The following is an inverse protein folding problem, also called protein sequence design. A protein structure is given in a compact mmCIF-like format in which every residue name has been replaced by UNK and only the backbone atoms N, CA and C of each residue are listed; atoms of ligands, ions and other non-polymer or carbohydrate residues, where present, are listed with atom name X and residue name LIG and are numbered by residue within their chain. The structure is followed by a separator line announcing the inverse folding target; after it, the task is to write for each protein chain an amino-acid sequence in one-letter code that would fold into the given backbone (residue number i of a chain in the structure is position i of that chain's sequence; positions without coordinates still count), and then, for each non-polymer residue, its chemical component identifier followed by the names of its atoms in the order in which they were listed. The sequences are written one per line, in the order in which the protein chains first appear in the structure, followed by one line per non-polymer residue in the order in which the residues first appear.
data_IF_282353548638
#
_entry.id   IF_282353548638
#
_cell.length_a   1.000
_cell.length_b   1.000
_cell.length_c   1.000
_cell.angle_alpha   90.00
_cell.angle_beta   90.00
_cell.angle_gamma   90.00
#
_symmetry.space_group_name_H-M   'P 1'
#
loop_
_entity.id
_entity.type
_entity.pdbx_description
1 polymer ?
#
# COMPACT_ATOMS: atom_id res chain seq x y z
N UNK A 1 -3.58 -1.17 -26.69
CA UNK A 1 -3.04 -0.25 -27.43
C UNK A 1 -2.60 0.94 -26.14
N UNK A 2 -1.23 0.36 -25.94
CA UNK A 2 -0.83 1.43 -25.11
C UNK A 2 -0.73 2.87 -25.50
N UNK A 3 -1.59 3.14 -24.81
CA UNK A 3 -1.75 5.03 -24.83
C UNK A 3 -0.56 5.66 -23.78
N UNK A 4 0.60 5.21 -24.32
CA UNK A 4 1.89 6.28 -23.77
C UNK A 4 1.80 7.04 -25.13
N UNK A 5 1.22 8.49 -24.83
CA UNK A 5 0.85 9.91 -25.08
C UNK A 5 2.43 10.53 -24.73
N UNK A 6 3.10 9.79 -26.00
CA UNK A 6 4.39 10.98 -26.47
C UNK A 6 3.89 12.21 -26.05
N UNK A 7 4.27 12.99 -25.14
CA UNK A 7 4.23 14.23 -24.63
C UNK A 7 4.46 15.30 -25.89
N UNK A 8 4.33 16.66 -25.91
CA UNK A 8 5.08 17.44 -26.81
C UNK A 8 6.44 17.80 -27.02
N UNK A 9 7.48 18.50 -27.55
CA UNK A 9 8.41 19.41 -27.06
C UNK A 9 8.24 20.43 -25.99
N UNK A 10 7.53 20.93 -26.15
CA UNK A 10 6.94 22.02 -25.34
C UNK A 10 6.09 21.75 -24.00
N UNK A 11 5.72 20.79 -24.07
CA UNK A 11 5.17 19.78 -22.86
C UNK A 11 6.41 19.55 -22.01
N UNK A 12 7.34 19.10 -22.68
CA UNK A 12 8.55 18.52 -22.10
C UNK A 12 9.22 19.43 -21.72
N UNK A 13 10.05 20.44 -22.35
CA UNK A 13 10.42 22.15 -21.34
C UNK A 13 9.08 22.51 -20.37
N UNK A 14 7.89 22.31 -20.37
CA UNK A 14 7.64 23.04 -19.18
C UNK A 14 7.45 22.24 -17.93
N UNK A 15 7.66 20.50 -18.29
CA UNK A 15 7.63 19.33 -16.92
C UNK A 15 9.34 19.49 -16.39
N UNK A 16 10.26 19.69 -17.26
CA UNK A 16 11.43 20.22 -17.44
C UNK A 16 12.03 20.88 -16.10
N UNK A 17 11.31 22.59 -16.41
CA UNK A 17 11.59 23.62 -15.56
C UNK A 17 10.68 23.23 -14.06
N UNK A 18 10.22 22.43 -14.54
CA UNK A 18 9.18 22.58 -13.04
C UNK A 18 9.80 21.54 -12.53
N UNK A 19 10.60 20.83 -12.61
CA UNK A 19 11.27 19.06 -12.34
C UNK A 19 12.61 19.76 -11.65
N UNK A 20 12.79 20.86 -11.61
CA UNK A 20 14.26 21.56 -11.80
C UNK A 20 14.32 21.52 -10.15
N UNK A 21 15.33 21.04 -9.72
CA UNK A 21 15.64 21.35 -7.92
C UNK A 21 16.42 22.54 -7.86
N UNK A 22 16.45 23.34 -6.97
CA UNK A 22 17.82 24.63 -6.12
C UNK A 22 17.94 24.44 -5.08
N UNK A 23 19.04 23.92 -4.72
CA UNK A 23 20.01 24.56 -3.34
C UNK A 23 19.01 25.58 -2.76
N UNK A 24 18.77 26.44 -2.96
CA UNK A 24 18.08 27.63 -2.45
C UNK A 24 17.05 27.57 -2.15
N UNK A 25 16.11 26.64 -2.15
CA UNK A 25 14.66 25.90 -1.62
C UNK A 25 14.69 25.06 -0.36
N UNK A 26 14.22 25.26 0.40
CA UNK A 26 14.07 24.41 1.77
C UNK A 26 13.43 23.37 1.07
N UNK A 27 13.41 21.98 1.00
CA UNK A 27 12.53 20.93 0.77
C UNK A 27 12.11 19.96 2.07
N UNK A 28 10.80 20.04 2.50
CA UNK A 28 9.77 19.37 3.77
C UNK A 28 10.55 17.88 3.47
N UNK A 29 11.19 17.13 4.78
CA UNK A 29 11.19 15.56 4.99
C UNK A 29 9.88 15.54 4.67
N UNK A 30 9.34 14.26 3.73
CA UNK A 30 7.38 13.69 3.74
C UNK A 30 7.40 13.12 5.11
N UNK A 31 6.09 13.63 5.61
CA UNK A 31 5.51 13.27 6.61
C UNK A 31 5.58 11.51 7.01
N UNK A 32 6.13 11.28 7.95
CA UNK A 32 6.41 9.76 8.42
C UNK A 32 5.04 9.32 9.13
N UNK A 33 4.31 8.50 8.53
CA UNK A 33 2.76 8.33 9.00
C UNK A 33 2.66 6.92 9.50
N UNK A 34 3.75 5.98 9.50
CA UNK A 34 3.50 4.70 9.79
C UNK A 34 5.41 3.92 10.40
N UNK A 35 4.94 3.25 11.24
CA UNK A 35 6.13 2.83 12.08
C UNK A 35 5.80 1.69 12.86
N UNK A 36 7.12 0.99 13.21
CA UNK A 36 7.08 -0.44 13.56
C UNK A 36 8.13 0.03 14.60
N UNK A 37 7.88 -0.27 16.11
CA UNK A 37 9.26 -0.07 16.99
C UNK A 37 10.22 0.92 16.62
N UNK A 38 9.67 1.94 16.10
CA UNK A 38 10.22 3.47 16.03
C UNK A 38 10.89 3.28 14.50
N UNK A 39 10.85 2.16 13.99
CA UNK A 39 11.26 2.53 12.68
C UNK A 39 10.39 3.19 11.79
N UNK A 40 10.55 3.58 11.02
CA UNK A 40 9.27 4.06 9.97
C UNK A 40 9.34 3.04 8.67
N UNK A 41 8.37 2.90 8.09
CA UNK A 41 7.84 1.79 7.12
C UNK A 41 6.95 2.33 6.33
N UNK A 42 6.77 4.01 6.41
CA UNK A 42 5.69 4.23 5.26
C UNK A 42 5.74 5.81 5.77
N UNK A 43 6.01 6.80 4.96
CA UNK A 43 5.80 8.13 4.12
C UNK A 43 4.77 8.47 3.40
N UNK A 44 4.31 9.63 3.27
CA UNK A 44 3.75 10.19 2.54
C UNK A 44 4.46 10.24 1.23
N UNK A 45 4.27 10.17 -0.12
CA UNK A 45 4.57 9.87 -1.28
C UNK A 45 5.82 8.98 -1.72
N UNK A 46 5.40 7.77 -0.83
CA UNK A 46 6.08 6.21 -0.82
C UNK A 46 5.01 5.91 -1.21
N UNK A 47 5.21 4.52 -1.49
CA UNK A 47 5.00 3.07 -1.23
C UNK A 47 5.75 2.15 -0.23
N UNK A 48 4.60 1.14 -0.24
CA UNK A 48 5.13 0.42 1.08
C UNK A 48 3.85 -1.24 0.82
N UNK A 49 4.78 -2.80 0.77
CA UNK A 49 4.04 -3.81 0.46
C UNK A 49 4.30 -4.62 2.28
N UNK A 50 3.56 -5.78 1.99
CA UNK A 50 3.00 -6.82 2.44
C UNK A 50 3.22 -7.76 1.97
N UNK A 51 4.59 -8.88 2.02
CA UNK A 51 4.33 -10.37 0.84
C UNK A 51 4.70 -11.14 1.89
N UNK A 52 4.50 -12.55 1.50
CA UNK A 52 4.27 -13.61 2.25
C UNK A 52 3.48 -14.97 1.19
N UNK A 53 3.55 -15.97 1.83
CA UNK A 53 2.69 -17.10 1.16
C UNK A 53 1.53 -17.08 1.48
N UNK A 54 0.72 -17.95 0.65
CA UNK A 54 -0.52 -18.00 0.48
C UNK A 54 -1.04 -18.39 2.19
N UNK A 55 -2.11 -17.77 2.55
CA UNK A 55 -2.60 -17.89 3.82
C UNK A 55 -1.95 -17.26 4.94
N UNK A 56 -0.62 -16.91 4.73
CA UNK A 56 0.12 -16.40 5.66
C UNK A 56 -0.74 -15.16 6.96
N UNK A 57 -1.52 -14.73 6.43
CA UNK A 57 -2.40 -13.87 7.89
C UNK A 57 -1.85 -12.01 7.21
N UNK A 58 -1.63 -12.19 5.85
CA UNK A 58 -1.47 -10.71 5.15
C UNK A 58 -2.46 -9.70 5.39
N UNK A 59 -3.49 -10.25 4.88
CA UNK A 59 -5.04 -9.50 5.47
C UNK A 59 -5.23 -8.97 6.60
N UNK A 60 -4.50 -10.02 8.08
CA UNK A 60 -4.65 -9.56 9.12
C UNK A 60 -3.74 -8.30 9.90
N UNK A 61 -2.50 -8.48 9.22
CA UNK A 61 -1.19 -7.73 9.20
C UNK A 61 -1.94 -6.37 8.58
N UNK A 62 -2.26 -6.36 7.47
CA UNK A 62 -3.17 -5.16 6.77
C UNK A 62 -4.20 -4.75 7.34
N UNK A 63 -4.78 -5.30 8.22
CA UNK A 63 -5.72 -4.84 8.62
C UNK A 63 -5.31 -3.62 10.04
N UNK A 64 -4.12 -4.49 11.03
CA UNK A 64 -3.39 -3.86 11.92
C UNK A 64 -2.70 -2.60 11.76
N UNK A 65 -2.45 -2.36 10.76
CA UNK A 65 -2.05 -1.09 10.28
C UNK A 65 -3.30 -0.04 9.78
N UNK A 66 -4.37 -0.08 8.45
CA UNK A 66 -5.10 0.29 8.49
C UNK A 66 -5.68 0.95 10.09
N UNK A 67 -5.91 0.05 10.86
CA UNK A 67 -6.65 -0.01 12.39
C UNK A 67 -5.73 1.20 13.49
N UNK A 68 -4.46 0.46 13.17
CA UNK A 68 -3.56 2.19 13.42
C UNK A 68 -3.57 3.61 12.86
N UNK A 69 -4.11 3.43 11.57
CA UNK A 69 -4.02 4.66 11.02
C UNK A 69 -5.45 5.50 11.19
N UNK A 70 -6.17 4.66 11.32
CA UNK A 70 -7.84 4.77 12.09
C UNK A 70 -7.91 5.69 13.32
N UNK A 71 -7.51 4.56 13.86
CA UNK A 71 -6.73 5.31 15.41
C UNK A 71 -6.00 6.43 15.86
N UNK A 72 -5.14 6.52 15.01
CA UNK A 72 -3.57 7.50 14.50
C UNK A 72 -3.18 7.18 16.17
N UNK A 73 -2.64 6.15 16.43
CA UNK A 73 -1.90 5.91 16.94
C UNK A 73 -1.53 4.16 17.39
N UNK A 74 -1.31 3.72 18.77
CA UNK A 74 -0.78 2.32 18.38
C UNK A 74 -2.26 1.21 18.46
N UNK A 75 -1.59 0.22 17.09
CA UNK A 75 -2.23 -1.14 17.01
C UNK A 75 -1.60 -1.89 17.21
N UNK A 76 -1.53 -3.43 18.13
CA UNK A 76 -0.64 -3.99 17.87
C UNK A 76 1.27 -3.26 18.14
N UNK A 77 1.70 -3.62 16.89
CA UNK A 77 2.95 -2.89 17.09
C UNK A 77 3.40 -1.95 15.78
N UNK A 78 2.53 -1.68 15.08
CA UNK A 78 1.77 -0.51 14.38
C UNK A 78 1.80 0.91 14.62
N UNK A 79 2.41 1.80 14.84
CA UNK A 79 2.05 3.26 15.33
C UNK A 79 1.96 4.09 14.00
N UNK A 80 0.72 4.69 13.55
CA UNK A 80 0.48 5.54 12.99
C UNK A 80 0.35 7.04 13.59
N UNK A 81 0.95 7.93 12.60
CA UNK A 81 0.24 9.62 13.11
C UNK A 81 0.32 10.11 11.47
N UNK A 82 -1.06 10.03 10.77
CA UNK A 82 -1.48 10.60 9.62
C UNK A 82 -1.92 12.23 9.84
N UNK A 83 -1.23 12.94 9.31
CA UNK A 83 -1.87 14.63 9.42
C UNK A 83 -3.13 14.56 9.82
N UNK A 84 -3.91 15.66 10.36
CA UNK A 84 -5.45 15.83 10.24
C UNK A 84 -6.18 16.14 9.24
N UNK A 85 -5.68 16.47 7.78
CA UNK A 85 -5.71 17.30 6.69
C UNK A 85 -6.07 15.19 5.62
N UNK A 86 -5.35 14.51 6.14
CA UNK A 86 -4.81 13.29 5.88
C UNK A 86 -5.42 12.20 6.03
N UNK A 87 -6.82 12.59 7.44
CA UNK A 87 -6.72 11.08 8.06
C UNK A 87 -7.92 10.00 7.59
N UNK A 88 -8.34 10.15 5.82
CA UNK A 88 -9.45 8.86 5.61
C UNK A 88 -7.88 7.62 4.73
N UNK A 89 -8.39 6.91 5.14
CA UNK A 89 -7.66 5.69 4.75
C UNK A 89 -9.11 5.22 3.59
N UNK A 90 -8.19 4.58 2.26
CA UNK A 90 -8.82 4.23 0.81
C UNK A 90 -8.65 2.74 1.45
N UNK A 91 -9.22 1.70 1.52
CA UNK A 91 -9.08 0.14 0.96
C UNK A 91 -9.71 -0.44 0.03
N UNK A 92 -8.69 -0.63 -0.59
CA UNK A 92 -8.93 -1.85 -1.55
C UNK A 92 -8.96 -3.12 -1.79
N UNK A 93 -9.96 -3.97 -2.20
CA UNK A 93 -9.83 -5.30 -2.10
C UNK A 93 -10.18 -6.31 -3.59
N UNK A 94 -9.75 -6.91 -4.07
CA UNK A 94 -9.88 -7.43 -5.47
C UNK A 94 -9.61 -8.89 -5.52
N UNK A 95 -9.95 -9.73 -4.29
CA UNK A 95 -9.57 -11.01 -4.17
C UNK A 95 -11.12 -11.66 -3.76
N UNK A 96 -11.57 -11.15 -2.60
CA UNK A 96 -12.72 -10.83 -1.65
C UNK A 96 -13.79 -10.99 -2.31
N UNK A 97 -14.65 -11.80 -1.62
CA UNK A 97 -16.22 -11.42 -1.98
C UNK A 97 -16.85 -10.16 -1.03
N UNK A 98 -18.02 -9.83 -1.39
CA UNK A 98 -18.54 -8.28 -0.35
C UNK A 98 -18.84 -9.26 1.11
N UNK A 99 -19.31 -10.31 1.11
CA UNK A 99 -19.10 -10.69 2.60
C UNK A 99 -18.22 -11.04 3.07
N UNK A 100 -16.70 -11.53 3.01
CA UNK A 100 -15.84 -11.45 3.37
C UNK A 100 -15.03 -10.01 3.64
N UNK A 101 -15.02 -9.23 2.39
CA UNK A 101 -14.60 -7.52 2.99
C UNK A 101 -15.24 -7.55 3.94
N UNK A 102 -16.47 -7.43 4.42
CA UNK A 102 -17.31 -7.09 5.54
C UNK A 102 -16.46 -7.39 6.93
N UNK A 103 -16.25 -8.48 7.35
CA UNK A 103 -15.53 -8.96 7.87
C UNK A 103 -13.78 -8.90 8.01
N UNK A 104 -13.00 -8.61 7.18
CA UNK A 104 -12.34 -7.55 7.35
C UNK A 104 -12.62 -6.34 7.78
N UNK A 105 -13.54 -5.25 7.37
CA UNK A 105 -13.55 -3.78 7.94
C UNK A 105 -14.26 -4.08 9.19
N UNK A 106 -15.03 -4.78 9.60
CA UNK A 106 -15.54 -4.91 10.75
C UNK A 106 -14.50 -5.37 11.91
N UNK A 107 -13.42 -5.95 11.33
CA UNK A 107 -12.13 -6.10 12.26
C UNK A 107 -11.42 -5.15 12.54
N UNK A 108 -11.05 -4.32 10.97
CA UNK A 108 -10.35 -3.01 11.58
C UNK A 108 -11.04 -2.31 12.38
N UNK A 109 -12.64 -1.95 12.10
CA UNK A 109 -12.75 -0.92 12.96
C UNK A 109 -12.66 -1.66 14.01
N UNK A 110 -13.19 -2.84 15.25
CA UNK A 110 -12.71 -3.04 15.96
C UNK A 110 -11.57 -2.81 17.03
N UNK A 111 -10.32 -3.39 15.87
CA UNK A 111 -8.82 -3.20 16.23
C UNK A 111 -8.44 -1.85 16.53
N UNK A 112 -9.02 -0.65 15.60
CA UNK A 112 -9.45 0.64 16.11
C UNK A 112 -10.29 1.41 17.36
N UNK A 113 -10.64 0.10 17.80
CA UNK A 113 -11.27 0.81 19.01
C UNK A 113 -12.76 1.39 18.45
N UNK A 114 -13.05 1.67 17.06
CA UNK A 114 -13.74 1.88 16.32
C UNK A 114 -15.76 1.15 16.52
N UNK A 115 -16.78 1.98 16.33
CA UNK A 115 -18.12 1.34 16.46
C UNK A 115 -18.19 0.49 14.59
N UNK A 116 -18.54 -1.35 14.99
CA UNK A 116 -18.41 -2.07 13.45
C UNK A 116 -19.84 -2.31 13.08
N UNK A 117 -20.72 -1.50 13.53
CA UNK A 117 -22.21 -1.76 12.97
C UNK A 117 -22.77 -0.61 12.06
N UNK A 118 -21.67 0.44 12.39
CA UNK A 118 -21.94 1.59 10.89
C UNK A 118 -20.80 1.54 10.37
N UNK A 119 -20.62 2.72 9.33
CA UNK A 119 -19.78 3.04 8.40
C UNK A 119 -18.44 4.25 9.61
N UNK A 120 -17.63 4.23 8.78
CA UNK A 120 -16.62 4.98 9.61
C UNK A 120 -16.24 5.99 8.35
N UNK A 121 -16.49 7.54 8.72
CA UNK A 121 -15.96 8.55 7.84
C UNK A 121 -14.86 8.73 7.62
N UNK A 122 -13.87 7.68 8.55
CA UNK A 122 -12.51 7.94 8.12
C UNK A 122 -12.26 6.10 7.39
N UNK A 123 -12.93 5.77 6.35
CA UNK A 123 -12.77 4.57 5.95
C UNK A 123 -13.62 4.32 5.13
N UNK A 124 -13.10 4.18 3.69
CA UNK A 124 -13.49 3.47 2.63
C UNK A 124 -13.10 2.53 2.06
N UNK A 125 -14.38 1.94 1.76
CA UNK A 125 -13.71 0.05 1.78
C UNK A 125 -14.38 -0.08 -0.26
N UNK A 126 -13.45 -0.35 -0.43
CA UNK A 126 -13.59 -0.88 -2.42
C UNK A 126 -13.88 -2.13 -2.68
N UNK A 127 -14.82 -3.07 -3.06
CA UNK A 127 -14.59 -4.53 -3.39
C UNK A 127 -14.31 -4.57 -4.91
N UNK A 128 -13.72 -4.98 -5.36
CA UNK A 128 -12.77 -4.56 -6.64
C UNK A 128 -12.52 -6.04 -7.39
N UNK A 129 -13.55 -7.16 -6.75
CA UNK A 129 -13.11 -8.65 -7.29
C UNK A 129 -13.64 -8.87 -8.75
N UNK A 130 -14.91 -8.08 -9.51
CA UNK A 130 -15.71 -8.52 -10.14
C UNK A 130 -15.10 -7.68 -11.80
N UNK A 131 -14.15 -7.27 -11.17
CA UNK A 131 -13.62 -5.79 -12.51
C UNK A 131 -12.03 -6.13 -13.31
N UNK A 132 -12.33 -6.27 -14.31
CA UNK A 132 -10.84 -6.31 -14.78
C UNK A 132 -9.72 -5.40 -14.34
N UNK A 133 -8.44 -6.01 -14.79
CA UNK A 133 -7.02 -5.18 -14.08
C UNK A 133 -7.22 -4.10 -14.66
N UNK A 134 -7.56 -3.35 -16.04
CA UNK A 134 -7.40 -1.91 -16.22
C UNK A 134 -8.66 -1.29 -15.42
N UNK A 135 -10.07 -1.78 -15.66
CA UNK A 135 -10.70 -1.15 -14.53
C UNK A 135 -10.86 -0.67 -13.30
N UNK A 136 -9.83 -1.88 -12.64
CA UNK A 136 -9.33 -1.48 -11.24
C UNK A 136 -8.69 -0.81 -10.99
N UNK A 137 -7.42 -0.05 -12.16
CA UNK A 137 -6.98 0.96 -12.00
C UNK A 137 -7.27 1.77 -12.09
N UNK A 138 -8.41 2.21 -13.38
CA UNK A 138 -9.06 3.41 -13.60
C UNK A 138 -9.98 3.79 -12.05
N UNK A 139 -11.02 2.65 -11.64
CA UNK A 139 -11.86 2.86 -10.53
C UNK A 139 -10.39 3.38 -9.11
N UNK A 140 -9.45 2.85 -8.80
CA UNK A 140 -8.66 3.18 -8.11
C UNK A 140 -8.31 4.26 -8.40
N UNK A 141 -7.40 5.01 -9.56
CA UNK A 141 -7.06 6.36 -9.54
C UNK A 141 -8.60 7.26 -9.83
N UNK A 142 -9.57 7.53 -10.04
CA UNK A 142 -10.56 7.85 -9.86
C UNK A 142 -10.82 7.72 -8.10
N UNK A 143 -10.89 7.12 -7.39
CA UNK A 143 -11.04 6.73 -6.00
C UNK A 143 -10.11 8.49 -5.05
N UNK A 144 -8.62 7.66 -5.77
CA UNK A 144 -7.66 8.61 -5.27
C UNK A 144 -7.80 9.67 -5.74
N UNK A 145 -7.94 10.30 -6.89
CA UNK A 145 -7.94 12.17 -7.04
C UNK A 145 -9.39 12.79 -6.72
N UNK A 146 -10.28 11.68 -6.69
CA UNK A 146 -11.67 12.88 -6.40
C UNK A 146 -12.32 12.07 -4.88
N UNK A 147 -11.19 11.87 -4.02
CA UNK A 147 -11.54 11.59 -2.23
C UNK A 147 -10.66 12.80 -1.81
N UNK A 148 -11.17 13.90 -1.26
CA UNK A 148 -10.40 14.31 -0.29
C UNK A 148 -9.63 13.78 1.12
N UNK A 149 -8.98 13.96 1.46
CA UNK A 149 -8.08 13.79 3.06
C UNK A 149 -7.73 12.14 3.10
N UNK A 150 -7.31 11.64 1.68
CA UNK A 150 -6.85 10.33 2.06
C UNK A 150 -5.04 11.06 2.34
N UNK A 151 -5.01 9.88 3.36
CA UNK A 151 -3.68 9.62 3.50
C UNK A 151 -2.98 8.04 3.90
N UNK A 152 -3.61 7.43 3.70
CA UNK A 152 -3.10 5.94 3.49
C UNK A 152 -4.28 5.25 2.54
N UNK A 153 -3.65 4.29 1.35
CA UNK A 153 -4.41 3.99 0.53
C UNK A 153 -3.86 2.26 0.44
N UNK A 154 -4.78 1.06 0.68
CA UNK A 154 -4.60 -0.12 1.08
C UNK A 154 -4.66 -0.74 -0.61
N UNK A 155 -4.09 -1.46 -1.27
CA UNK A 155 -4.11 -2.23 -2.32
C UNK A 155 -4.05 -3.35 -2.09
N UNK A 156 -4.82 -4.59 -1.38
CA UNK A 156 -5.03 -5.89 -1.06
C UNK A 156 -5.39 -6.76 -2.59
N UNK A 157 -4.40 -7.22 -3.13
CA UNK A 157 -3.85 -8.25 -4.19
C UNK A 157 -3.76 -7.48 -5.80
N UNK A 158 -2.50 -6.77 -5.20
CA UNK A 158 -1.38 -5.70 -6.25
C UNK A 158 -1.47 -6.58 -7.78
N UNK A 159 -1.37 -8.09 -7.70
CA UNK A 159 -1.23 -9.03 -8.90
C UNK A 159 -2.30 -8.76 -9.25
N UNK A 160 -3.58 -8.43 -9.39
CA UNK A 160 -4.90 -8.57 -10.07
C UNK A 160 -5.32 -7.07 -10.44
N UNK A 161 -4.34 -6.23 -10.11
CA UNK A 161 -3.81 -4.97 -11.03
C UNK A 161 -3.40 -5.10 -12.80
N UNK A 162 -2.38 -6.42 -12.69
CA UNK A 162 -2.14 -6.91 -14.30
C UNK A 162 -2.58 -8.84 -14.52
N UNK A 163 -2.62 -8.51 -15.78
CA UNK A 163 -2.94 -9.89 -16.63
C UNK A 163 -1.98 -10.76 -16.51
N UNK A 164 -0.87 -10.54 -17.08
CA UNK A 164 0.59 -11.53 -17.11
C UNK A 164 1.57 -10.84 -15.49
N UNK A 165 1.70 -11.48 -14.42
CA UNK A 165 2.13 -11.07 -13.15
C UNK A 165 3.88 -10.96 -13.83
N UNK A 166 4.15 -11.63 -14.63
CA UNK A 166 5.44 -11.85 -15.33
C UNK A 166 5.86 -10.88 -16.83
N UNK A 167 4.68 -10.22 -17.27
CA UNK A 167 5.24 -9.44 -18.11
C UNK A 167 6.00 -7.68 -17.60
N UNK A 168 6.95 -7.48 -17.88
CA UNK A 168 7.92 -6.40 -17.49
C UNK A 168 6.97 -4.99 -17.60
N UNK A 169 6.87 -4.97 -18.72
CA UNK A 169 5.87 -3.81 -19.06
C UNK A 169 4.60 -4.05 -18.45
N UNK A 170 3.89 -4.67 -18.10
CA UNK A 170 2.59 -4.25 -16.96
C UNK A 170 3.39 -4.42 -15.72
N UNK A 171 3.85 -4.92 -15.53
CA UNK A 171 4.83 -4.71 -13.98
C UNK A 171 5.07 -3.43 -13.78
N UNK A 172 5.97 -2.88 -14.93
CA UNK A 172 6.71 -1.22 -14.99
C UNK A 172 5.54 -0.46 -14.78
N UNK A 173 4.96 -0.32 -15.42
CA UNK A 173 3.07 -0.04 -15.77
C UNK A 173 2.32 0.56 -14.61
N UNK A 174 2.43 -0.75 -13.87
CA UNK A 174 1.69 -0.58 -12.49
C UNK A 174 2.49 0.21 -11.70
N UNK A 175 3.87 -0.11 -11.35
CA UNK A 175 4.80 0.26 -9.94
C UNK A 175 4.76 1.84 -10.78
N UNK A 176 5.32 2.17 -12.38
CA UNK A 176 4.87 3.41 -12.33
C UNK A 176 3.49 4.46 -11.80
N UNK A 177 2.28 4.00 -11.40
CA UNK A 177 1.32 4.34 -10.94
C UNK A 177 1.39 4.77 -9.80
N UNK A 178 1.80 3.73 -9.04
CA UNK A 178 1.35 3.87 -7.24
C UNK A 178 2.71 4.95 -7.46
N UNK A 179 3.76 5.24 -7.88
CA UNK A 179 4.67 6.30 -7.72
C UNK A 179 4.01 7.73 -8.21
N UNK A 180 3.20 7.74 -9.40
CA UNK A 180 2.92 8.85 -9.61
C UNK A 180 1.76 9.30 -8.95
N UNK A 181 0.58 8.04 -8.28
CA UNK A 181 -0.03 8.58 -7.06
C UNK A 181 0.49 8.95 -5.82
N UNK A 182 1.36 8.13 -5.36
CA UNK A 182 1.77 8.77 -4.00
C UNK A 182 2.51 10.37 -3.99
N UNK A 183 2.97 10.74 -5.20
CA UNK A 183 3.88 11.94 -5.59
C UNK A 183 2.44 12.73 -5.60
N UNK A 184 1.80 12.69 -6.71
CA UNK A 184 0.81 13.78 -6.80
C UNK A 184 -0.40 14.38 -5.68
N UNK A 185 -0.79 13.13 -4.84
CA UNK A 185 -1.64 13.22 -3.95
C UNK A 185 -1.20 13.81 -2.80
N UNK A 186 0.46 13.39 -2.51
CA UNK A 186 1.12 13.45 -1.26
C UNK A 186 0.49 11.74 0.03
N UNK A 187 0.26 10.95 -0.83
CA UNK A 187 -0.51 9.94 0.15
C UNK A 187 0.77 8.41 0.07
N UNK A 188 0.29 7.52 1.46
CA UNK A 188 1.05 6.39 1.42
C UNK A 188 0.36 5.45 0.46
N UNK A 189 0.64 4.13 -0.35
CA UNK A 189 -0.19 3.45 -0.66
C UNK A 189 0.67 2.24 0.16
N UNK A 190 -0.02 1.09 0.43
CA UNK A 190 0.36 -0.04 1.08
C UNK A 190 -0.13 -1.49 0.08
N UNK A 191 0.73 -2.06 -0.64
CA UNK A 191 0.09 -3.17 -1.25
C UNK A 191 0.10 -4.51 -0.79
N UNK A 192 -0.44 -5.23 -1.21
CA UNK A 192 -0.07 -7.06 -0.58
C UNK A 192 0.07 -8.08 -2.00
N UNK A 193 1.59 -8.37 -2.03
CA UNK A 193 1.39 -9.56 -2.74
C UNK A 193 1.76 -10.94 -2.31
N UNK A 194 1.62 -12.16 -3.21
CA UNK A 194 2.15 -13.02 -2.52
C UNK A 194 3.36 -13.41 -3.19
N UNK A 195 3.91 -14.50 -2.66
CA UNK A 195 5.50 -15.05 -2.70
C UNK A 195 5.27 -16.12 -3.20
N UNK A 196 6.11 -16.43 -4.40
CA UNK A 196 6.50 -17.47 -5.22
C UNK A 196 5.84 -19.23 -4.62
N UNK A 197 5.34 -20.01 -4.92
CA UNK A 197 5.27 -21.31 -4.07
C UNK A 197 6.52 -22.21 -3.62
N UNK A 198 7.40 -22.04 -4.64
CA UNK A 198 9.07 -22.72 -4.53
C UNK A 198 9.93 -21.63 -3.85
N UNK A 199 9.76 -20.59 -3.72
CA UNK A 199 10.90 -19.82 -2.65
C UNK A 199 10.32 -19.03 -2.11
N UNK A 200 10.89 -18.09 -1.66
CA UNK A 200 10.53 -16.83 -0.33
C UNK A 200 10.88 -15.31 -1.25
N UNK A 201 10.84 -15.12 -2.60
CA UNK A 201 10.82 -14.10 -3.42
C UNK A 201 9.60 -13.77 -3.26
N UNK A 202 9.59 -12.55 -3.62
CA UNK A 202 8.22 -11.90 -4.70
C UNK A 202 7.61 -12.52 -5.50
N UNK A 203 6.09 -12.50 -5.75
CA UNK A 203 5.82 -13.43 -7.34
C UNK A 203 6.13 -12.36 -8.69
N UNK A 204 7.29 -13.25 -9.79
CA UNK A 204 6.76 -12.93 -11.08
C UNK A 204 7.96 -11.46 -10.94
N UNK A 205 7.77 -10.74 -12.15
CA UNK A 205 8.33 -9.39 -12.47
C UNK A 205 8.04 -7.95 -11.61
N UNK A 206 6.62 -7.91 -11.18
CA UNK A 206 6.18 -7.42 -10.64
C UNK A 206 6.75 -7.61 -9.05
N UNK A 207 7.11 -8.27 -8.65
CA UNK A 207 7.73 -8.89 -7.32
C UNK A 207 8.99 -7.95 -7.06
N UNK A 208 9.67 -8.03 -8.45
CA UNK A 208 11.07 -7.75 -8.52
C UNK A 208 11.03 -6.11 -8.09
N UNK A 209 10.09 -5.40 -9.97
CA UNK A 209 10.09 -4.05 -9.36
C UNK A 209 9.48 -3.49 -7.96
N UNK A 210 8.70 -4.05 -7.09
CA UNK A 210 7.82 -3.75 -6.07
C UNK A 210 9.34 -3.76 -5.01
N UNK A 211 10.34 -4.63 -4.83
CA UNK A 211 11.19 -5.13 -4.17
C UNK A 211 12.04 -3.53 -4.32
N UNK A 212 12.63 -3.30 -5.65
CA UNK A 212 13.46 -2.17 -6.03
C UNK A 212 12.52 -0.71 -5.65
N UNK A 213 11.33 -0.81 -5.84
CA UNK A 213 11.14 0.95 -5.42
C UNK A 213 10.30 1.09 -4.25
N UNK A 214 9.82 0.11 -3.89
CA UNK A 214 8.92 0.39 -2.82
C UNK A 214 9.91 1.01 -1.52
N UNK A 215 9.32 1.56 -0.72
CA UNK A 215 10.25 2.10 0.61
C UNK A 215 10.53 1.30 1.84
N UNK A 216 9.42 0.23 2.02
CA UNK A 216 9.59 -1.02 2.94
C UNK A 216 8.81 -2.36 2.17
N UNK A 217 9.22 -3.25 2.60
CA UNK A 217 8.94 -4.16 1.83
C UNK A 217 8.62 -5.40 3.13
N UNK A 218 7.25 -5.69 3.81
CA UNK A 218 7.43 -6.19 5.31
C UNK A 218 7.10 -7.70 4.49
N UNK A 219 7.57 -8.75 5.48
CA UNK A 219 7.61 -10.41 5.17
C UNK A 219 6.68 -10.84 6.43
N UNK A 220 5.43 -11.13 5.80
CA UNK A 220 4.54 -11.49 6.92
C UNK A 220 4.83 -13.58 6.99
N UNK A 221 5.36 -14.22 7.50
CA UNK A 221 5.55 -15.47 7.59
C UNK A 221 4.26 -16.42 8.64
N UNK A 222 4.16 -17.54 8.32
CA UNK A 222 3.65 -18.78 9.57
C UNK A 222 4.55 -19.12 10.50
N UNK A 223 4.33 -19.34 11.67
CA UNK A 223 5.54 -20.04 12.48
C UNK A 223 5.60 -21.21 12.62
N UNK A 224 6.55 -22.39 12.54
CA UNK A 224 6.70 -23.22 11.79
C UNK A 224 6.14 -24.29 12.67
N UNK A 225 6.08 -24.19 14.31
CA UNK A 225 5.85 -24.89 15.00
C UNK A 225 4.47 -25.05 15.54
N UNK A 226 3.45 -23.75 15.00
CA UNK A 226 2.23 -23.19 15.22
C UNK A 226 1.38 -22.05 14.58
N UNK A 227 0.80 -22.52 13.19
CA UNK A 227 0.29 -22.17 12.40
C UNK A 227 -0.87 -20.78 12.45
N UNK A 228 -1.13 -21.07 13.44
CA UNK A 228 -1.85 -20.17 14.44
C UNK A 228 -1.84 -18.33 14.52
N UNK A 229 -0.15 -18.39 14.61
CA UNK A 229 1.11 -17.26 14.75
C UNK A 229 1.82 -17.44 13.50
N UNK A 230 1.75 -15.82 13.30
CA UNK A 230 2.39 -15.29 12.49
C UNK A 230 3.51 -14.02 12.73
N UNK A 231 4.68 -14.33 11.81
CA UNK A 231 5.60 -13.35 12.27
C UNK A 231 5.79 -12.30 11.44
N UNK A 232 6.36 -11.27 11.72
CA UNK A 232 6.96 -10.07 10.94
C UNK A 232 7.91 -9.75 10.49
N UNK A 233 8.56 -9.17 9.80
CA UNK A 233 9.80 -8.32 9.50
C UNK A 233 10.11 -7.55 8.61
N UNK A 234 11.03 -7.22 8.56
CA UNK A 234 11.36 -6.34 7.07
C UNK A 234 12.04 -7.23 6.60
N UNK A 235 12.02 -7.44 5.07
CA UNK A 235 12.86 -7.80 4.28
C UNK A 235 13.64 -6.78 3.29
N UNK A 236 13.05 -6.05 3.33
CA UNK A 236 13.45 -4.73 2.41
C UNK A 236 13.11 -2.79 3.42
N UNK A 237 13.93 -2.48 4.03
CA UNK A 237 13.51 -1.19 4.06
C UNK A 237 14.86 -0.02 4.14
N UNK A 238 14.59 0.97 3.92
CA UNK A 238 15.35 2.43 3.93
C UNK A 238 15.46 2.69 4.67
N UNK A 239 14.66 2.99 5.98
CA UNK A 239 15.07 3.24 7.27
C UNK A 239 16.11 2.06 7.74
N UNK A 240 16.38 2.31 9.56
CA UNK A 240 16.67 1.47 10.36
C UNK A 240 15.94 0.20 10.68
N UNK A 241 16.63 -0.61 10.36
CA UNK A 241 15.91 -2.52 10.71
C UNK A 241 15.14 -2.07 12.06
N UNK A 242 14.24 -2.79 12.55
CA UNK A 242 13.50 -3.33 13.40
C UNK A 242 13.71 -5.07 13.44
N UNK A 243 13.11 -5.08 15.14
CA UNK A 243 13.13 -6.33 15.68
C UNK A 243 12.05 -7.00 15.28
N UNK A 244 12.03 -7.92 14.79
CA UNK A 244 10.43 -8.71 14.34
C UNK A 244 9.74 -9.58 15.21
N UNK A 245 8.50 -8.80 14.99
CA UNK A 245 7.29 -9.09 15.81
C UNK A 245 6.21 -10.47 15.72
N UNK A 246 5.42 -11.21 16.40
CA UNK A 246 4.31 -11.70 15.93
C UNK A 246 3.30 -11.66 16.53
N UNK A 247 2.24 -12.14 15.93
CA UNK A 247 0.66 -11.79 16.68
C UNK A 247 -0.30 -13.13 16.19
#
# INVERSE_FOLDING_TARGET
MDYIKEISPEQAVILWQESRLSLSRCYEKAPEILKVHGSVIGTLGNFSASIGKAKSKKTFNVSAIVAAALKNGTVLRYAAELPEEKRKVLYIDTEQSPYHCLKVMKRILRMAGLPDDRDSGYLEFLALRKYTPEQRISIVEQAIYHSPDIGLVIIDGIRDMVYDINSPGESTRIISKLMQWTDDRQIHIHTILHQNKGDENARGHIGTELNNKAETVLLVEKDKGNSDISHVSAMHIRAMDFEPFAF
#
